data_IF_927237490657
#
_entry.id   IF_927237490657
#
_cell.length_a   1.000
_cell.length_b   1.000
_cell.length_c   1.000
_cell.angle_alpha   90.00
_cell.angle_beta   90.00
_cell.angle_gamma   90.00
#
_symmetry.space_group_name_H-M   'P 1'
#
loop_
_entity.id
_entity.type
_entity.pdbx_description
1 polymer ?
#
# COMPACT_ATOMS: atom_id res chain seq x y z
N UNK A 1 16.69 11.09 -27.01
CA UNK A 1 16.52 12.11 -26.07
C UNK A 1 15.13 12.31 -25.31
N UNK A 2 14.10 11.41 -26.09
CA UNK A 2 12.98 11.39 -25.52
C UNK A 2 12.29 10.48 -24.61
N UNK A 3 13.49 10.00 -24.19
CA UNK A 3 14.05 8.51 -23.12
C UNK A 3 14.13 8.94 -21.72
N UNK A 4 14.52 10.16 -21.63
CA UNK A 4 14.71 10.42 -20.48
C UNK A 4 13.76 11.20 -20.06
N UNK A 5 12.50 11.24 -20.17
CA UNK A 5 10.91 12.14 -19.40
C UNK A 5 10.31 10.82 -18.79
N UNK A 6 10.04 9.77 -19.88
CA UNK A 6 9.68 8.27 -19.09
C UNK A 6 10.10 7.93 -18.29
N UNK A 7 11.46 7.82 -18.01
CA UNK A 7 12.77 6.94 -16.97
C UNK A 7 12.56 8.15 -15.85
N UNK A 8 12.33 9.11 -15.78
CA UNK A 8 11.87 10.27 -14.36
C UNK A 8 10.79 9.72 -13.94
N UNK A 9 9.87 9.47 -14.09
CA UNK A 9 8.57 9.38 -13.63
C UNK A 9 8.36 7.59 -12.67
N UNK A 10 9.01 6.84 -13.92
CA UNK A 10 9.79 6.07 -12.99
C UNK A 10 10.55 5.71 -11.98
N UNK A 11 12.02 6.27 -12.07
CA UNK A 11 12.51 7.20 -11.24
C UNK A 11 12.23 7.69 -9.99
N UNK A 12 10.95 8.51 -10.18
CA UNK A 12 10.50 9.00 -8.82
C UNK A 12 9.63 8.14 -8.00
N UNK A 13 8.70 7.59 -8.57
CA UNK A 13 8.11 6.58 -7.63
C UNK A 13 8.90 5.16 -6.84
N UNK A 14 10.06 4.77 -7.12
CA UNK A 14 11.02 4.19 -6.70
C UNK A 14 12.15 4.37 -6.21
N UNK A 15 12.12 6.48 -5.98
CA UNK A 15 13.16 6.50 -5.34
C UNK A 15 13.08 6.60 -3.74
N UNK A 16 14.13 6.10 -3.13
CA UNK A 16 14.15 6.04 -1.95
C UNK A 16 13.96 7.44 -0.78
N UNK A 17 12.93 7.06 -0.20
CA UNK A 17 12.79 8.35 0.67
C UNK A 17 12.86 7.85 3.01
N UNK A 18 12.93 6.40 2.43
CA UNK A 18 13.03 5.92 3.95
C UNK A 18 13.91 4.62 3.96
N UNK A 19 14.10 3.76 5.05
CA UNK A 19 14.63 2.59 5.18
C UNK A 19 13.46 1.92 6.14
N UNK A 20 13.65 0.90 6.09
CA UNK A 20 12.28 -0.13 6.65
C UNK A 20 12.90 -0.31 7.85
N UNK A 21 13.79 -0.37 8.65
CA UNK A 21 13.66 -0.21 10.00
C UNK A 21 13.42 1.05 10.80
N UNK A 22 13.53 2.34 10.21
CA UNK A 22 13.29 3.57 10.52
C UNK A 22 11.30 3.66 10.54
N UNK A 23 11.14 2.56 10.24
CA UNK A 23 9.37 2.47 10.03
C UNK A 23 8.80 1.98 11.06
N UNK A 24 7.43 2.82 11.72
CA UNK A 24 6.34 1.73 12.44
C UNK A 24 6.51 0.11 11.78
N UNK A 25 6.32 -0.53 13.14
CA UNK A 25 5.85 -2.11 12.75
C UNK A 25 4.61 -1.56 11.80
N UNK A 26 3.33 -1.19 11.80
CA UNK A 26 2.14 -0.85 11.08
C UNK A 26 2.97 -0.43 9.56
N UNK A 27 3.38 0.65 9.44
CA UNK A 27 4.07 0.79 8.03
C UNK A 27 5.27 -0.23 7.30
N UNK A 28 5.76 -0.74 8.25
CA UNK A 28 6.72 -1.52 7.71
C UNK A 28 5.51 -3.06 7.25
N UNK A 29 4.75 -3.31 7.78
CA UNK A 29 3.88 -4.14 7.14
C UNK A 29 3.10 -3.73 6.15
N UNK A 30 2.86 -2.76 6.11
CA UNK A 30 1.91 -2.09 4.87
C UNK A 30 2.47 -2.25 3.79
N UNK A 31 3.85 -1.88 3.49
CA UNK A 31 4.47 -1.88 2.85
C UNK A 31 5.13 -3.12 2.44
N UNK A 32 5.17 -4.12 2.85
CA UNK A 32 5.60 -5.76 3.00
C UNK A 32 4.33 -6.24 2.41
N UNK A 33 3.03 -5.42 2.79
CA UNK A 33 2.02 -6.87 1.95
C UNK A 33 1.52 -5.54 0.19
N UNK A 34 1.93 -4.71 0.11
CA UNK A 34 2.24 -4.09 -0.58
C UNK A 34 2.87 -4.48 -2.20
N UNK A 35 4.75 -4.96 -1.57
CA UNK A 35 4.82 -5.53 -2.36
C UNK A 35 4.77 -6.49 -2.42
N UNK A 36 4.17 -7.70 -1.47
CA UNK A 36 3.84 -9.21 -1.91
C UNK A 36 2.66 -8.64 -3.09
N UNK A 37 1.28 -7.89 -2.83
CA UNK A 37 0.60 -8.24 -3.83
C UNK A 37 0.57 -7.81 -5.06
N UNK A 38 1.70 -7.30 -5.18
CA UNK A 38 2.10 -7.04 -6.87
C UNK A 38 3.47 -8.09 -7.29
N UNK A 39 4.29 -8.41 -6.37
CA UNK A 39 5.52 -9.14 -6.52
C UNK A 39 5.51 -10.54 -6.85
N UNK A 40 4.54 -10.94 -5.80
CA UNK A 40 4.25 -12.67 -5.65
C UNK A 40 3.20 -12.78 -4.67
N UNK A 41 1.99 -12.62 -5.52
CA UNK A 41 0.49 -12.98 -5.36
C UNK A 41 0.27 -14.17 -4.23
N UNK A 42 0.71 -15.05 -4.87
CA UNK A 42 0.61 -16.72 -4.45
C UNK A 42 0.80 -16.47 -2.90
N UNK A 43 1.42 -15.45 -2.22
CA UNK A 43 2.09 -15.50 -0.82
C UNK A 43 0.51 -14.66 0.11
N UNK A 44 -0.07 -14.17 -0.69
CA UNK A 44 -1.57 -13.85 0.41
C UNK A 44 -1.95 -14.71 1.00
N UNK A 45 -2.03 -16.07 0.04
CA UNK A 45 -2.45 -17.65 0.57
C UNK A 45 -2.35 -17.82 2.14
N UNK A 46 -0.63 -17.68 1.95
CA UNK A 46 -0.14 -17.97 3.39
C UNK A 46 -0.37 -17.07 4.55
N UNK A 47 0.01 -15.66 4.16
CA UNK A 47 -0.40 -14.49 4.97
C UNK A 47 -2.17 -14.45 5.56
N UNK A 48 -3.21 -15.24 4.55
CA UNK A 48 -4.23 -15.28 5.03
C UNK A 48 -4.57 -16.14 5.80
N UNK A 49 -3.29 -16.87 6.04
CA UNK A 49 -3.44 -18.24 7.00
C UNK A 49 -2.95 -18.15 8.33
N UNK A 50 -1.56 -17.24 8.33
CA UNK A 50 -1.73 -16.21 9.53
C UNK A 50 -2.36 -15.60 10.35
N UNK A 51 -3.19 -15.05 9.28
CA UNK A 51 -3.76 -13.76 10.47
C UNK A 51 -5.05 -14.52 10.68
N UNK A 52 -5.78 -15.53 9.76
CA UNK A 52 -6.52 -17.13 10.39
C UNK A 52 -5.92 -17.29 12.34
N UNK A 53 -4.95 -17.49 12.16
CA UNK A 53 -4.28 -18.39 13.03
C UNK A 53 -4.18 -17.30 14.25
N UNK A 54 -3.66 -15.94 13.86
CA UNK A 54 -4.03 -14.54 15.04
C UNK A 54 -5.12 -13.89 15.12
N UNK A 55 -5.76 -13.97 14.33
CA UNK A 55 -6.35 -12.83 14.18
C UNK A 55 -8.01 -13.31 14.54
N UNK A 56 -8.22 -14.66 13.82
CA UNK A 56 -9.36 -15.04 13.79
C UNK A 56 -9.83 -15.14 11.95
N UNK A 57 -10.74 -15.82 11.41
CA UNK A 57 -10.94 -16.08 10.22
C UNK A 57 -11.58 -14.95 9.71
N UNK A 58 -12.83 -14.23 10.29
CA UNK A 58 -13.33 -13.34 9.63
C UNK A 58 -12.13 -11.74 9.69
N UNK A 59 -11.57 -11.35 10.89
CA UNK A 59 -10.44 -10.43 10.36
C UNK A 59 -9.58 -10.72 9.29
N UNK A 60 -9.71 -12.02 9.35
CA UNK A 60 -8.40 -12.33 8.18
C UNK A 60 -8.85 -12.35 6.41
N UNK A 61 -9.77 -12.41 6.40
CA UNK A 61 -11.11 -12.45 5.25
C UNK A 61 -10.88 -11.10 4.85
N UNK A 62 -11.60 -10.14 6.17
CA UNK A 62 -11.60 -8.17 5.37
C UNK A 62 -10.00 -8.05 5.68
N UNK A 63 -9.26 -8.05 6.30
CA UNK A 63 -7.93 -7.97 5.77
C UNK A 63 -7.58 -8.26 4.38
N UNK A 64 -8.03 -9.33 4.32
CA UNK A 64 -7.00 -9.54 2.68
C UNK A 64 -8.16 -9.14 1.76
N UNK A 65 -9.51 -9.10 1.86
CA UNK A 65 -10.15 -8.56 1.05
C UNK A 65 -10.05 -7.01 0.63
N UNK A 66 -9.44 -6.09 1.75
CA UNK A 66 -9.37 -5.11 1.62
C UNK A 66 -7.96 -4.78 0.97
N UNK A 67 -7.17 -5.38 1.45
CA UNK A 67 -5.55 -5.45 0.83
C UNK A 67 -5.73 -5.99 -1.11
N UNK A 68 -6.83 -6.66 -1.47
CA UNK A 68 -6.86 -6.64 -2.89
C UNK A 68 -7.68 -5.77 -3.22
N UNK A 69 -8.90 -5.26 -2.73
CA UNK A 69 -9.34 -4.21 -3.38
C UNK A 69 -8.52 -3.17 -3.60
N UNK A 70 -8.25 -2.37 -2.46
CA UNK A 70 -7.07 -1.30 -2.61
C UNK A 70 -5.94 -1.15 -3.62
N UNK A 71 -5.61 -2.27 -4.19
CA UNK A 71 -4.31 -2.72 -4.64
C UNK A 71 -4.92 -2.76 -6.18
N UNK A 72 -6.29 -3.72 -6.86
CA UNK A 72 -6.96 -3.49 -7.58
C UNK A 72 -7.40 -1.98 -7.86
N UNK A 73 -8.08 -1.16 -6.94
CA UNK A 73 -8.57 0.18 -7.31
C UNK A 73 -7.25 1.17 -8.05
N UNK A 74 -6.31 1.07 -7.18
CA UNK A 74 -4.94 1.70 -7.34
C UNK A 74 -4.32 0.99 -9.06
N UNK A 75 -4.32 -0.03 -9.01
CA UNK A 75 -3.85 -0.24 -10.86
C UNK A 75 -5.10 0.50 -11.76
N UNK A 76 -5.96 -0.03 -11.63
CA UNK A 76 -7.44 0.36 -12.28
C UNK A 76 -7.38 2.11 -12.52
N UNK A 77 -7.46 3.17 -11.20
CA UNK A 77 -7.98 4.43 -10.61
C UNK A 77 -6.93 5.24 -10.35
N UNK A 78 -5.67 4.31 -10.43
CA UNK A 78 -4.20 5.46 -10.08
C UNK A 78 -3.91 6.39 -10.81
N UNK A 79 -3.21 7.37 -11.03
CA UNK A 79 -2.92 8.26 -11.62
C UNK A 79 -1.74 8.46 -12.49
N UNK A 80 -0.92 7.07 -11.75
CA UNK A 80 0.08 6.34 -12.65
C UNK A 80 0.20 5.12 -11.98
N UNK A 81 1.11 4.22 -12.87
CA UNK A 81 1.10 3.11 -12.28
C UNK A 81 2.21 3.13 -11.09
N UNK A 82 2.21 2.76 -10.03
CA UNK A 82 2.79 2.89 -8.81
C UNK A 82 4.08 1.75 -8.58
N UNK A 83 5.34 1.90 -8.32
CA UNK A 83 6.59 1.29 -8.79
C UNK A 83 7.02 0.88 -7.08
N UNK A 84 7.63 -0.13 -7.02
CA UNK A 84 7.94 -0.47 -5.39
C UNK A 84 9.40 -1.37 -5.61
N UNK A 85 10.06 -1.48 -4.57
CA UNK A 85 11.40 -2.13 -4.96
C UNK A 85 10.80 -3.51 -4.24
N UNK A 86 12.22 -4.21 -4.46
CA UNK A 86 11.51 -5.78 -4.27
C UNK A 86 11.69 -6.40 -2.61
N UNK A 87 11.12 -7.67 -2.30
CA UNK A 87 10.48 -7.71 -1.59
C UNK A 87 11.30 -7.24 -0.25
N UNK A 88 12.77 -8.01 -0.41
CA UNK A 88 13.79 -8.15 0.46
C UNK A 88 14.76 -6.61 0.55
N UNK A 89 14.51 -5.63 -0.11
CA UNK A 89 14.60 -4.48 -0.28
C UNK A 89 14.33 -3.39 1.05
N UNK A 90 15.91 -2.97 1.91
CA UNK A 90 15.42 -2.01 3.08
C UNK A 90 15.35 -0.82 2.65
N UNK A 91 14.86 -0.14 1.22
CA UNK A 91 14.86 1.11 0.99
C UNK A 91 13.64 0.65 0.57
N UNK A 92 12.84 2.42 1.09
CA UNK A 92 11.16 2.30 1.35
C UNK A 92 11.61 3.53 -0.39
N UNK A 93 10.86 2.92 -1.00
CA UNK A 93 10.34 3.81 -2.12
C UNK A 93 9.07 5.03 -2.26
N UNK A 94 8.83 6.07 -3.20
CA UNK A 94 8.17 6.74 -2.72
C UNK A 94 6.72 6.97 -3.06
N UNK A 95 6.09 5.41 -3.58
CA UNK A 95 4.99 4.90 -4.26
C UNK A 95 4.82 4.21 -2.48
N UNK A 96 5.37 3.05 -2.35
CA UNK A 96 4.94 2.72 -1.07
C UNK A 96 5.09 3.36 0.10
N UNK A 97 5.99 4.11 0.49
CA UNK A 97 5.57 5.11 1.70
C UNK A 97 4.24 5.68 1.48
N UNK A 98 3.91 6.25 0.70
CA UNK A 98 2.90 6.74 0.49
C UNK A 98 1.42 5.41 0.51
N UNK A 99 1.70 4.82 0.07
CA UNK A 99 0.82 3.21 0.31
C UNK A 99 0.64 3.45 1.84
N UNK A 100 1.93 2.73 2.67
CA UNK A 100 1.80 2.84 3.75
C UNK A 100 1.25 4.13 4.80
N UNK A 101 1.29 5.50 4.41
CA UNK A 101 0.84 6.43 4.95
C UNK A 101 -0.66 6.19 5.12
N UNK A 102 -1.01 6.01 3.93
CA UNK A 102 -2.54 6.13 3.55
C UNK A 102 -3.19 5.20 4.28
N UNK A 103 -2.50 3.49 4.45
CA UNK A 103 -3.21 2.87 5.65
C UNK A 103 -2.86 3.25 7.28
N UNK A 104 -1.98 3.52 7.12
CA UNK A 104 -1.64 3.73 8.82
C UNK A 104 -2.59 5.36 9.44
N UNK A 105 -2.76 6.55 8.27
CA UNK A 105 -3.37 7.27 8.49
C UNK A 105 -4.78 7.36 8.57
N UNK A 106 -5.62 6.42 7.51
CA UNK A 106 -6.63 5.78 7.64
C UNK A 106 -6.82 5.22 9.03
N UNK A 107 -6.30 4.39 9.31
CA UNK A 107 -6.50 3.39 11.02
C UNK A 107 -6.08 4.86 11.93
N UNK A 108 -5.51 5.46 12.39
CA UNK A 108 -5.51 6.32 12.78
C UNK A 108 -6.23 7.44 13.48
N UNK A 109 -7.22 7.29 12.61
CA UNK A 109 -8.71 8.65 12.50
C UNK A 109 -8.37 9.75 12.29
N UNK A 110 -6.77 9.94 11.10
CA UNK A 110 -6.69 10.80 10.47
C UNK A 110 -7.24 10.85 8.94
N UNK A 111 -8.79 10.74 8.86
CA UNK A 111 -9.25 10.94 7.47
C UNK A 111 -8.65 11.63 6.94
N UNK A 112 -8.49 13.05 7.26
CA UNK A 112 -7.89 14.09 6.08
C UNK A 112 -6.53 13.81 5.57
N UNK A 113 -5.83 13.41 6.71
CA UNK A 113 -4.65 13.42 6.04
C UNK A 113 -4.64 12.44 4.47
N UNK A 114 -5.38 10.93 5.16
CA UNK A 114 -5.31 9.48 4.48
C UNK A 114 -6.00 10.33 2.68
N UNK A 115 -7.20 11.16 2.91
CA UNK A 115 -7.69 11.78 1.84
C UNK A 115 -6.42 12.67 1.17
N UNK A 116 -5.75 13.37 1.53
CA UNK A 116 -4.72 14.06 0.80
C UNK A 116 -4.07 13.09 -0.07
N UNK A 117 -3.79 12.05 0.44
CA UNK A 117 -2.55 10.93 -0.15
C UNK A 117 -3.70 10.18 -0.48
N UNK A 118 -5.12 9.65 -0.94
CA UNK A 118 -5.47 9.17 -1.55
C UNK A 118 -5.73 9.99 -2.98
N UNK A 119 -5.57 11.31 -2.78
CA UNK A 119 -5.89 11.88 -4.06
C UNK A 119 -4.39 12.24 -5.11
N UNK A 120 -3.62 12.38 -4.01
CA UNK A 120 -2.45 12.06 -4.82
C UNK A 120 -1.67 11.05 -5.07
N UNK A 121 -2.55 9.43 -5.40
CA UNK A 121 -2.19 8.11 -5.84
C UNK A 121 -3.82 8.03 -6.50
N UNK A 122 -4.56 8.71 -6.94
CA UNK A 122 -5.84 8.03 -7.81
C UNK A 122 -6.48 9.47 -7.94
N UNK A 123 -7.20 8.95 -8.93
CA UNK A 123 -8.96 10.48 -9.30
C UNK A 123 -9.69 10.51 -8.32
N UNK A 124 -9.63 11.97 -7.62
CA UNK A 124 -10.51 12.25 -6.48
C UNK A 124 -11.63 11.79 -6.30
N UNK A 125 -12.38 11.42 -7.10
CA UNK A 125 -14.16 11.31 -6.97
C UNK A 125 -13.70 9.68 -6.40
N UNK A 126 -12.91 8.85 -6.16
CA UNK A 126 -12.69 7.53 -6.10
C UNK A 126 -11.50 7.47 -3.93
N UNK A 127 -11.37 8.75 -3.94
CA UNK A 127 -10.41 8.84 -2.78
C UNK A 127 -10.94 8.35 -1.44
N UNK A 128 -12.39 8.33 -1.42
CA UNK A 128 -12.85 8.24 0.10
C UNK A 128 -13.31 6.91 -0.09
N UNK A 129 -13.55 6.17 -0.95
CA UNK A 129 -13.55 4.62 -1.10
C UNK A 129 -11.89 4.04 -1.06
N UNK A 130 -10.92 4.76 -1.20
CA UNK A 130 -9.69 4.14 -0.89
C UNK A 130 -9.57 4.40 0.46
N UNK A 131 -9.68 5.27 0.98
CA UNK A 131 -9.39 5.51 2.88
C UNK A 131 -10.47 4.38 3.64
N UNK A 132 -11.82 4.01 2.79
CA UNK A 132 -12.09 3.11 3.95
C UNK A 132 -11.70 1.87 3.26
N UNK A 133 -11.06 1.40 2.32
CA UNK A 133 -10.14 -0.04 1.88
C UNK A 133 -9.37 0.01 3.09
N UNK A 134 -8.03 1.26 2.87
CA UNK A 134 -7.18 1.52 3.78
C UNK A 134 -7.64 1.17 5.67
N UNK A 135 -8.66 1.78 5.83
CA UNK A 135 -8.51 1.60 7.10
C UNK A 135 -9.39 0.47 7.30
N UNK A 136 -9.77 -0.57 6.30
CA UNK A 136 -10.44 -1.84 6.50
C UNK A 136 -9.13 -2.77 6.86
N UNK A 137 -7.85 -2.35 5.81
CA UNK A 137 -6.82 -3.14 5.55
C UNK A 137 -5.78 -2.77 6.80
N UNK A 138 -6.17 -1.50 7.81
CA UNK A 138 -5.09 -1.29 8.40
C UNK A 138 -5.89 -2.29 10.09
N UNK A 139 -6.93 -2.40 9.88
CA UNK A 139 -7.52 -3.04 11.30
C UNK A 139 -7.01 -4.51 11.60
N UNK A 140 -6.40 -5.16 10.56
CA UNK A 140 -5.75 -6.00 10.41
C UNK A 140 -4.11 -6.63 10.48
N UNK A 141 -3.52 -5.11 10.89
CA UNK A 141 -2.21 -4.99 10.51
C UNK A 141 -1.61 -4.89 12.47
#
# INVERSE_FOLDING_TARGET
>A
MNNENQNDSKIKGVEPVAVLSDLSIEEHLAVYYFRITFEIPSMLMDVHRQLCTYLGEKIADKTIGALKALSSNLQQNGIRKLSRHQLTCNCVGVDENCFAQLVTRATLDDKRDAMLIAVLLSDSYIAPELVCMAEDLGKGI
#
